data_IF_140724707680
#
_entry.id   IF_140724707680
#
_cell.length_a   1.000
_cell.length_b   1.000
_cell.length_c   1.000
_cell.angle_alpha   90.00
_cell.angle_beta   90.00
_cell.angle_gamma   90.00
#
_symmetry.space_group_name_H-M   'P 1'
#
loop_
_entity.id
_entity.type
_entity.pdbx_description
1 polymer ?
#
# COMPACT_ATOMS: atom_id res chain seq x y z
N UNK A 1 -17.89 -12.82 0.80
CA UNK A 1 -18.23 -11.60 0.65
C UNK A 1 -18.45 -11.11 1.94
N UNK A 2 -18.23 -9.62 2.28
CA UNK A 2 -18.56 -8.73 3.58
C UNK A 2 -19.51 -7.79 2.70
N UNK A 3 -20.58 -7.59 3.68
CA UNK A 3 -21.34 -6.38 3.32
C UNK A 3 -20.61 -4.98 2.62
N UNK A 4 -19.25 -4.62 3.32
CA UNK A 4 -18.70 -3.53 3.30
C UNK A 4 -17.62 -3.62 1.89
N UNK A 5 -17.94 -4.87 1.44
CA UNK A 5 -17.13 -5.46 -0.03
C UNK A 5 -17.63 -5.51 -0.85
N UNK A 6 -19.11 -5.64 -0.88
CA UNK A 6 -20.51 -5.60 -1.43
C UNK A 6 -20.77 -4.14 -2.20
N UNK A 7 -20.91 -3.18 -1.32
CA UNK A 7 -21.28 -1.99 -1.22
C UNK A 7 -19.61 -1.07 -2.34
N UNK A 8 -19.05 -1.33 -1.58
CA UNK A 8 -17.92 -1.13 -2.43
C UNK A 8 -17.70 -1.44 -3.91
N UNK A 9 -18.00 -2.87 -4.30
CA UNK A 9 -18.88 -3.09 -5.41
C UNK A 9 -19.73 -2.13 -5.96
N UNK A 10 -20.59 -2.07 -5.29
CA UNK A 10 -21.62 -1.26 -5.94
C UNK A 10 -21.23 0.23 -6.44
N UNK A 11 -20.46 0.78 -5.39
CA UNK A 11 -20.33 2.29 -5.25
C UNK A 11 -19.31 2.62 -6.49
N UNK A 12 -18.18 1.53 -7.09
CA UNK A 12 -17.71 1.60 -8.10
C UNK A 12 -18.42 1.40 -9.63
N UNK A 13 -20.25 0.33 -9.54
CA UNK A 13 -20.29 0.22 -10.91
C UNK A 13 -21.29 1.86 -10.91
N UNK A 14 -21.87 2.05 -9.92
CA UNK A 14 -22.67 3.41 -9.86
C UNK A 14 -21.45 4.65 -10.51
N UNK A 15 -20.47 5.01 -9.49
CA UNK A 15 -19.42 5.58 -10.26
C UNK A 15 -18.59 5.11 -11.90
N UNK A 16 -19.03 4.50 -12.30
CA UNK A 16 -18.12 3.53 -14.02
C UNK A 16 -16.94 3.58 -13.75
N UNK A 17 -16.91 3.25 -12.59
CA UNK A 17 -15.35 3.03 -12.59
C UNK A 17 -14.69 1.68 -12.99
N UNK A 18 -14.88 0.61 -13.07
CA UNK A 18 -15.14 -0.52 -13.20
C UNK A 18 -16.07 -1.47 -13.68
N UNK A 19 -16.07 -3.05 -14.37
CA UNK A 19 -16.97 -3.79 -14.23
C UNK A 19 -16.51 -4.57 -13.27
N UNK A 20 -17.22 -4.79 -12.30
CA UNK A 20 -16.63 -6.13 -10.95
C UNK A 20 -16.46 -7.60 -11.57
N UNK A 21 -16.24 -8.81 -11.23
CA UNK A 21 -16.65 -10.17 -11.00
C UNK A 21 -16.55 -10.33 -9.82
N UNK A 22 -17.71 -10.74 -9.70
CA UNK A 22 -17.51 -11.68 -8.21
C UNK A 22 -17.03 -13.28 -8.27
N UNK A 23 -16.29 -13.60 -7.25
CA UNK A 23 -15.38 -15.21 -7.41
C UNK A 23 -15.48 -15.66 -5.75
N UNK A 24 -16.43 -16.61 -5.55
CA UNK A 24 -16.56 -17.36 -4.37
C UNK A 24 -17.81 -18.10 -4.55
N UNK A 25 -18.27 -19.12 -3.67
CA UNK A 25 -19.47 -19.36 -3.51
C UNK A 25 -20.76 -19.08 -3.90
N UNK A 26 -21.23 -19.06 -5.21
CA UNK A 26 -22.34 -18.42 -5.51
C UNK A 26 -23.48 -18.55 -4.90
N UNK A 27 -23.70 -19.51 -4.06
CA UNK A 27 -24.78 -19.68 -3.02
C UNK A 27 -25.03 -18.78 -1.54
N UNK A 28 -23.43 -18.06 -1.27
CA UNK A 28 -23.25 -17.34 -0.38
C UNK A 28 -23.38 -15.94 -0.85
N UNK A 29 -23.03 -15.89 -1.57
CA UNK A 29 -23.13 -14.25 -2.44
C UNK A 29 -24.34 -13.96 -2.51
N UNK A 30 -24.92 -14.65 -3.26
CA UNK A 30 -27.35 -14.31 -3.66
C UNK A 30 -27.21 -14.44 -1.85
N UNK A 31 -27.19 -14.96 -1.16
CA UNK A 31 -27.96 -15.08 0.23
C UNK A 31 -27.45 -13.50 0.98
N UNK A 32 -26.37 -13.66 0.98
CA UNK A 32 -26.00 -12.27 1.32
C UNK A 32 -26.19 -10.52 0.77
N UNK A 33 -26.72 -10.59 -0.68
CA UNK A 33 -27.11 -9.71 -1.68
C UNK A 33 -28.81 -9.94 -1.01
N UNK A 34 -29.27 -11.02 -1.17
CA UNK A 34 -30.42 -10.73 -0.45
C UNK A 34 -30.82 -9.92 0.73
N UNK A 35 -29.89 -10.39 1.46
CA UNK A 35 -29.86 -9.96 2.88
C UNK A 35 -29.44 -8.30 2.83
N UNK A 36 -28.68 -7.70 2.32
CA UNK A 36 -28.39 -6.47 2.18
C UNK A 36 -29.42 -5.63 0.80
N UNK A 37 -30.49 -6.29 0.69
CA UNK A 37 -31.92 -5.70 -0.43
C UNK A 37 -30.74 -5.30 -1.58
N UNK A 38 -29.49 -5.47 -2.37
CA UNK A 38 -28.96 -5.25 -3.22
C UNK A 38 -29.15 -6.12 -4.47
N UNK A 39 -29.20 -5.44 -5.72
CA UNK A 39 -29.02 -6.18 -7.23
C UNK A 39 -28.24 -6.11 -7.72
N UNK A 40 -27.62 -7.29 -8.18
CA UNK A 40 -26.51 -8.44 -9.26
C UNK A 40 -26.40 -7.55 -10.82
N UNK A 41 -27.80 -6.99 -11.33
CA UNK A 41 -27.99 -7.18 -12.52
C UNK A 41 -26.85 -6.47 -13.43
N UNK A 42 -26.39 -7.41 -14.23
CA UNK A 42 -25.08 -7.73 -15.14
C UNK A 42 -23.71 -7.86 -14.14
N UNK A 43 -23.45 -8.38 -13.30
CA UNK A 43 -22.65 -8.25 -12.78
C UNK A 43 -22.40 -10.44 -12.43
N UNK A 44 -20.75 -10.36 -13.04
CA UNK A 44 -20.62 -12.03 -13.26
C UNK A 44 -20.46 -12.81 -12.18
N UNK A 45 -20.58 -13.66 -11.75
CA UNK A 45 -20.19 -14.23 -10.51
C UNK A 45 -19.81 -15.56 -11.20
N UNK A 46 -18.23 -15.90 -10.64
CA UNK A 46 -17.63 -17.16 -10.89
C UNK A 46 -17.64 -17.96 -9.48
N UNK A 47 -18.32 -18.87 -9.86
CA UNK A 47 -19.09 -20.25 -9.01
C UNK A 47 -17.66 -20.68 -8.41
N UNK A 48 -17.46 -20.90 -6.85
CA UNK A 48 -16.10 -21.54 -6.43
C UNK A 48 -16.62 -22.43 -5.03
N UNK A 49 -15.96 -23.48 -4.57
CA UNK A 49 -16.31 -24.10 -3.45
C UNK A 49 -16.00 -22.76 -1.99
N UNK A 50 -16.72 -23.49 -0.96
CA UNK A 50 -16.49 -22.77 0.44
C UNK A 50 -14.85 -22.75 0.67
N UNK A 51 -14.23 -22.61 -0.08
CA UNK A 51 -12.34 -22.74 0.15
C UNK A 51 -11.97 -21.25 -0.09
N UNK A 52 -11.39 -20.44 0.44
CA UNK A 52 -10.82 -19.30 0.43
C UNK A 52 -9.68 -19.24 -0.41
N UNK A 53 -8.70 -20.35 -0.52
CA UNK A 53 -7.57 -20.67 -1.35
C UNK A 53 -8.06 -20.85 -2.65
N UNK A 54 -9.22 -21.85 -2.82
CA UNK A 54 -9.58 -22.26 -3.94
C UNK A 54 -10.32 -21.21 -5.03
N UNK A 55 -11.01 -20.26 -4.15
CA UNK A 55 -11.32 -18.87 -4.85
C UNK A 55 -10.20 -17.79 -5.20
N UNK A 56 -9.34 -17.31 -4.32
CA UNK A 56 -7.92 -17.23 -4.84
C UNK A 56 -7.20 -17.67 -6.04
N UNK A 57 -7.10 -18.66 -6.25
CA UNK A 57 -6.48 -19.70 -7.45
C UNK A 57 -7.26 -19.32 -8.53
N UNK A 58 -8.35 -19.35 -8.38
CA UNK A 58 -9.20 -19.16 -9.37
C UNK A 58 -9.14 -17.52 -9.77
N UNK A 59 -9.35 -16.79 -9.20
CA UNK A 59 -9.00 -15.21 -9.16
C UNK A 59 -7.34 -14.94 -9.88
N UNK A 60 -6.23 -15.91 -9.60
CA UNK A 60 -4.80 -15.60 -9.92
C UNK A 60 -4.85 -16.37 -11.38
N UNK A 61 -5.75 -17.20 -11.94
CA UNK A 61 -6.27 -17.71 -13.21
C UNK A 61 -6.58 -17.13 -14.38
N UNK A 62 -7.51 -16.08 -13.13
CA UNK A 62 -8.50 -15.69 -14.40
C UNK A 62 -7.29 -14.32 -14.63
N UNK A 63 -6.63 -13.37 -13.71
CA UNK A 63 -5.51 -12.59 -13.95
C UNK A 63 -4.19 -13.20 -15.19
N UNK A 64 -3.93 -14.33 -15.01
CA UNK A 64 -3.05 -14.53 -16.25
C UNK A 64 -3.72 -14.67 -17.35
N UNK A 65 -5.16 -14.81 -17.31
CA UNK A 65 -5.42 -15.15 -18.51
C UNK A 65 -5.78 -14.03 -19.44
N UNK A 66 -5.25 -12.44 -18.33
CA UNK A 66 -5.76 -10.82 -18.87
C UNK A 66 -7.05 -10.32 -18.63
N UNK A 67 -7.82 -11.49 -17.62
CA UNK A 67 -9.13 -11.25 -17.73
C UNK A 67 -9.86 -10.19 -16.47
N UNK A 68 -8.84 -9.82 -15.79
CA UNK A 68 -9.10 -9.15 -14.13
C UNK A 68 -7.54 -8.03 -14.36
N UNK A 69 -8.30 -6.70 -14.37
CA UNK A 69 -6.37 -5.53 -14.12
C UNK A 69 -6.80 -5.58 -12.61
N UNK A 70 -7.36 -5.90 -11.57
CA UNK A 70 -7.47 -5.10 -10.02
C UNK A 70 -8.29 -6.66 -9.52
N UNK A 71 -7.29 -7.04 -8.45
CA UNK A 71 -7.92 -7.85 -7.24
C UNK A 71 -8.52 -6.82 -5.85
N UNK A 72 -9.87 -7.05 -6.12
CA UNK A 72 -9.87 -6.89 -3.89
C UNK A 72 -10.34 -8.01 -3.36
N UNK A 73 -9.82 -7.52 -2.13
CA UNK A 73 -10.29 -8.81 -1.22
C UNK A 73 -11.51 -8.53 -0.46
N UNK A 74 -11.77 -9.60 -0.42
CA UNK A 74 -13.24 -9.35 -0.01
C UNK A 74 -13.67 -10.12 1.56
N UNK A 75 -13.99 -11.00 1.45
CA UNK A 75 -14.03 -11.12 3.30
C UNK A 75 -13.03 -12.35 3.86
N UNK A 76 -11.94 -12.96 3.14
CA UNK A 76 -11.29 -14.11 3.28
C UNK A 76 -9.61 -13.70 4.03
N UNK A 77 -9.11 -14.27 4.86
CA UNK A 77 -8.28 -13.92 5.50
C UNK A 77 -6.79 -12.99 4.28
N UNK A 78 -6.17 -11.90 4.79
CA UNK A 78 -5.01 -11.49 3.88
C UNK A 78 -4.11 -12.69 3.37
N UNK A 79 -3.77 -13.73 4.15
CA UNK A 79 -2.77 -15.49 4.30
C UNK A 79 -3.36 -15.49 3.36
N UNK A 80 -4.75 -15.88 3.05
CA UNK A 80 -5.54 -17.16 2.01
C UNK A 80 -5.44 -16.40 0.61
N UNK A 81 -5.71 -15.07 0.43
CA UNK A 81 -5.50 -14.19 -0.42
C UNK A 81 -4.15 -14.11 -1.26
N UNK A 82 -3.37 -13.86 -0.22
CA UNK A 82 -1.71 -13.69 -0.40
C UNK A 82 -1.13 -14.62 -0.73
N UNK A 83 -0.95 -15.78 -0.07
CA UNK A 83 -0.79 -17.71 -0.48
C UNK A 83 -0.47 -17.96 -1.82
N UNK A 84 -1.72 -17.55 -2.34
CA UNK A 84 -1.67 -18.03 -3.96
C UNK A 84 -1.22 -16.67 -4.61
N UNK A 85 -1.31 -15.63 -4.32
CA UNK A 85 -0.69 -14.43 -5.27
C UNK A 85 1.11 -14.52 -4.84
N UNK A 86 1.70 -14.70 -3.72
CA UNK A 86 3.42 -14.56 -3.81
C UNK A 86 3.69 -16.22 -3.92
N UNK A 87 2.92 -17.17 -4.08
CA UNK A 87 3.51 -18.33 -4.76
C UNK A 87 4.80 -18.38 -6.01
N UNK A 88 4.79 -19.37 -6.15
CA UNK A 88 5.90 -19.61 -7.51
C UNK A 88 5.30 -19.27 -9.20
N UNK A 89 4.13 -20.45 -8.66
CA UNK A 89 3.40 -19.97 -10.20
C UNK A 89 2.06 -19.06 -9.76
N UNK A 90 2.29 -18.18 -9.05
CA UNK A 90 0.91 -16.64 -8.83
C UNK A 90 1.54 -15.67 -9.73
N UNK A 91 0.88 -14.40 -9.00
CA UNK A 91 0.98 -13.38 -10.08
C UNK A 91 2.46 -12.50 -9.53
N UNK A 92 3.16 -13.33 -9.08
CA UNK A 92 5.11 -12.19 -8.63
C UNK A 92 5.77 -12.12 -9.73
N UNK A 93 6.16 -10.52 -10.33
CA UNK A 93 7.10 -10.17 -11.22
C UNK A 93 8.81 -9.96 -10.46
N UNK A 94 9.12 -9.99 -11.23
CA UNK A 94 10.95 -9.05 -10.83
C UNK A 94 11.01 -8.47 -10.31
N UNK A 95 9.38 -7.62 -9.51
CA UNK A 95 9.50 -6.81 -8.38
C UNK A 95 8.99 -7.22 -7.17
N UNK A 96 9.40 -6.50 -6.18
CA UNK A 96 9.07 -7.19 -4.93
C UNK A 96 7.63 -6.57 -4.54
N UNK A 97 7.08 -7.54 -3.90
CA UNK A 97 6.20 -7.34 -2.97
C UNK A 97 5.60 -6.43 -2.10
N UNK A 98 5.03 -5.38 -2.21
CA UNK A 98 5.55 -4.19 -1.09
C UNK A 98 4.11 -3.39 -0.93
N UNK A 99 3.90 -2.46 0.33
CA UNK A 99 2.42 -2.14 -0.10
C UNK A 99 2.44 -0.75 -0.04
N UNK A 100 1.95 -0.04 -0.38
CA UNK A 100 1.71 1.64 -0.11
C UNK A 100 0.30 1.92 0.43
N UNK A 101 -0.07 2.74 1.37
CA UNK A 101 -0.88 3.60 1.74
C UNK A 101 -0.88 5.33 1.26
N UNK A 102 -1.73 5.74 1.18
CA UNK A 102 -2.32 7.15 0.79
C UNK A 102 -3.63 7.13 1.72
N UNK A 103 -2.80 8.49 2.33
CA UNK A 103 -3.90 9.39 3.69
C UNK A 103 -4.06 10.49 2.96
N UNK A 104 -5.32 10.89 3.45
CA UNK A 104 -5.86 11.81 3.49
C UNK A 104 -6.14 12.89 5.33
N UNK A 105 -5.39 13.61 5.56
CA UNK A 105 -5.46 13.73 6.33
C UNK A 105 -5.93 15.23 7.47
N UNK A 106 -6.49 15.66 8.33
CA UNK A 106 -7.16 17.01 8.53
C UNK A 106 -5.59 18.01 8.63
N UNK A 107 -4.64 17.70 9.26
CA UNK A 107 -4.02 18.36 9.62
C UNK A 107 -2.50 18.28 8.93
N UNK A 108 -2.68 17.17 7.60
CA UNK A 108 -1.67 17.78 6.44
C UNK A 108 -2.13 17.77 5.38
N UNK A 109 -1.17 19.12 4.80
CA UNK A 109 -1.98 19.43 3.46
C UNK A 109 -1.91 19.03 1.78
N UNK A 110 -1.38 18.07 2.10
CA UNK A 110 -1.43 17.08 0.98
C UNK A 110 -2.11 15.63 0.74
N UNK A 111 -2.24 14.68 0.17
CA UNK A 111 -1.97 13.25 0.39
C UNK A 111 -0.63 12.70 1.07
N UNK A 112 -0.77 11.69 1.70
CA UNK A 112 0.65 11.19 2.96
C UNK A 112 0.81 9.98 2.31
N UNK A 113 1.77 9.30 1.38
CA UNK A 113 2.08 8.25 1.25
C UNK A 113 2.66 7.96 2.79
N UNK A 114 2.27 6.11 2.82
CA UNK A 114 3.29 5.80 3.79
C UNK A 114 3.71 4.15 3.44
N UNK A 115 5.11 3.21 3.42
CA UNK A 115 5.00 2.58 2.72
C UNK A 115 6.47 1.88 3.21
N UNK A 116 6.70 0.60 3.86
CA UNK A 116 5.77 -0.58 4.04
C UNK A 116 5.14 -0.64 5.39
N UNK A 117 3.84 -0.83 5.69
CA UNK A 117 3.08 -1.61 6.44
C UNK A 117 2.87 -2.52 7.13
N UNK A 118 2.60 -3.45 5.98
CA UNK A 118 1.42 -4.58 5.82
C UNK A 118 2.40 -5.80 5.06
N UNK A 119 3.28 -6.04 4.38
CA UNK A 119 4.09 -7.07 3.44
C UNK A 119 5.54 -7.16 4.22
N UNK A 120 6.37 -6.35 4.18
CA UNK A 120 7.98 -6.53 4.71
C UNK A 120 8.43 -6.39 5.96
N UNK A 121 8.66 -7.17 6.78
CA UNK A 121 8.49 -7.35 8.01
C UNK A 121 9.82 -6.62 8.68
N UNK A 122 11.09 -6.49 8.34
CA UNK A 122 12.43 -6.18 9.03
C UNK A 122 12.83 -6.04 7.23
N UNK A 123 13.28 -4.86 6.63
CA UNK A 123 13.49 -4.56 5.40
C UNK A 123 15.09 -3.84 5.06
N UNK A 124 15.79 -4.40 4.80
CA UNK A 124 17.54 -3.92 4.58
C UNK A 124 17.55 -2.63 3.36
N UNK A 125 18.08 -2.03 3.73
CA UNK A 125 18.68 -1.10 2.92
C UNK A 125 17.84 -1.57 1.33
N UNK A 126 18.37 -2.71 0.64
CA UNK A 126 18.31 -2.92 -0.62
C UNK A 126 16.91 -3.08 -0.62
N UNK A 127 16.14 -4.11 0.11
CA UNK A 127 14.46 -3.73 0.00
C UNK A 127 14.09 -2.45 -0.08
N UNK A 128 14.27 -2.04 1.02
CA UNK A 128 13.48 -0.53 1.05
C UNK A 128 13.86 0.56 -0.25
N UNK A 129 14.97 0.01 -0.75
CA UNK A 129 15.05 0.89 -2.09
C UNK A 129 13.66 0.00 -3.39
N UNK A 130 13.66 -1.33 -3.26
CA UNK A 130 12.57 -2.08 -4.09
C UNK A 130 11.23 -1.60 -3.81
N UNK A 131 11.24 -1.58 -2.64
CA UNK A 131 9.58 -0.86 -1.86
C UNK A 131 9.72 0.54 -2.76
N UNK A 132 10.66 1.69 -2.36
CA UNK A 132 10.60 2.81 -2.96
C UNK A 132 10.15 2.76 -4.14
N UNK A 133 10.79 2.28 -4.94
CA UNK A 133 10.53 1.71 -6.89
C UNK A 133 9.43 1.35 -6.94
N UNK A 134 8.93 0.79 -6.04
CA UNK A 134 7.08 0.32 -6.47
C UNK A 134 6.43 1.38 -5.93
N UNK A 135 6.42 2.19 -4.84
CA UNK A 135 5.87 3.56 -4.36
C UNK A 135 6.16 4.28 -5.23
N UNK A 136 7.35 5.23 -5.45
CA UNK A 136 7.39 5.86 -6.68
C UNK A 136 6.68 6.00 -8.04
N UNK A 137 6.70 4.72 -8.16
CA UNK A 137 5.82 4.07 -9.96
C UNK A 137 4.57 4.46 -9.70
N UNK A 138 3.57 4.02 -8.58
CA UNK A 138 2.39 4.16 -8.38
C UNK A 138 1.92 5.75 -8.14
N UNK A 139 2.80 6.46 -7.45
CA UNK A 139 2.70 7.95 -7.57
C UNK A 139 2.69 8.76 -8.65
N UNK A 140 3.87 8.16 -8.92
CA UNK A 140 3.55 9.02 -10.42
C UNK A 140 2.61 8.61 -11.52
N UNK A 141 1.95 7.64 -11.58
CA UNK A 141 0.63 6.89 -12.34
C UNK A 141 -0.65 7.74 -11.40
N UNK A 142 -0.14 8.34 -10.44
CA UNK A 142 -1.93 8.86 -9.98
C UNK A 142 -1.60 10.26 -9.50
N UNK A 143 -0.33 10.89 -10.78
CA UNK A 143 -0.23 11.96 -10.79
C UNK A 143 0.85 12.95 -10.05
N UNK A 144 1.72 12.60 -9.29
CA UNK A 144 2.37 12.73 -7.83
C UNK A 144 3.58 13.15 -8.21
N UNK A 145 3.96 13.80 -9.23
CA UNK A 145 5.33 13.77 -9.61
C UNK A 145 6.02 14.52 -8.58
N UNK A 146 7.50 14.71 -8.59
CA UNK A 146 8.66 15.32 -8.19
C UNK A 146 8.33 15.03 -6.11
N UNK A 147 8.11 13.50 -6.35
CA UNK A 147 8.19 13.03 -4.96
C UNK A 147 9.03 13.55 -3.92
N UNK A 148 8.45 14.22 -2.71
CA UNK A 148 9.59 14.22 -1.59
C UNK A 148 9.62 12.90 -0.92
N UNK A 149 10.18 12.30 -0.32
CA UNK A 149 10.57 11.14 0.64
C UNK A 149 11.36 11.66 1.86
N UNK A 150 10.55 11.43 2.54
CA UNK A 150 11.16 11.04 3.82
C UNK A 150 11.75 9.80 4.49
N UNK A 151 12.99 8.95 4.75
CA UNK A 151 13.17 8.03 5.58
C UNK A 151 13.41 8.30 7.17
N UNK A 152 12.52 6.98 7.25
CA UNK A 152 12.05 7.63 8.73
C UNK A 152 12.72 6.66 10.09
N UNK A 153 13.32 7.13 11.21
CA UNK A 153 13.97 6.83 12.15
C UNK A 153 13.90 6.95 13.26
N UNK A 154 14.28 6.81 14.40
CA UNK A 154 13.79 7.18 15.43
C UNK A 154 14.35 8.71 15.92
N UNK A 155 15.61 9.23 15.37
CA UNK A 155 16.44 9.80 15.11
C UNK A 155 16.73 10.58 13.76
N UNK A 156 17.44 11.65 14.15
CA UNK A 156 18.16 12.51 12.57
C UNK A 156 19.71 12.23 11.99
N UNK A 157 20.42 11.34 13.58
CA UNK A 157 21.42 11.31 13.58
C UNK A 157 21.76 9.73 13.28
N UNK A 158 23.06 9.49 12.77
CA UNK A 158 23.15 8.24 11.95
C UNK A 158 23.94 7.64 13.46
N UNK A 159 23.75 6.29 14.00
CA UNK A 159 23.81 5.74 14.97
C UNK A 159 23.75 4.20 14.38
N UNK A 160 25.29 3.70 14.75
CA UNK A 160 25.16 2.14 13.81
C UNK A 160 24.95 0.88 14.93
N UNK A 161 24.24 1.67 16.10
CA UNK A 161 23.21 0.53 16.96
C UNK A 161 21.67 0.67 16.40
N UNK A 162 21.51 1.57 16.04
CA UNK A 162 20.24 1.75 15.21
C UNK A 162 20.12 1.64 13.40
N UNK A 163 20.10 0.21 13.39
CA UNK A 163 19.98 -0.09 11.80
C UNK A 163 19.26 0.74 10.72
N UNK A 164 17.93 1.24 11.22
CA UNK A 164 17.06 1.90 10.46
C UNK A 164 17.63 3.42 10.40
N UNK A 165 18.57 4.04 10.89
CA UNK A 165 19.48 5.24 10.35
C UNK A 165 20.82 4.81 9.41
N UNK A 166 21.25 3.91 9.77
CA UNK A 166 22.28 3.24 8.64
C UNK A 166 21.62 2.99 6.85
N UNK A 167 20.14 2.34 7.04
CA UNK A 167 19.75 1.82 5.93
C UNK A 167 19.43 3.45 5.45
N UNK A 168 18.87 4.49 6.41
CA UNK A 168 18.64 5.75 5.44
C UNK A 168 19.86 6.08 4.81
N UNK A 169 21.04 6.53 5.64
CA UNK A 169 22.64 6.72 4.93
C UNK A 169 22.43 6.27 3.81
N UNK A 170 22.86 4.76 3.65
CA UNK A 170 23.02 4.27 2.58
C UNK A 170 21.85 4.43 1.46
N UNK A 171 20.41 3.97 1.43
CA UNK A 171 19.71 4.67 0.56
C UNK A 171 19.87 6.00 0.02
N UNK A 172 19.82 7.12 0.79
CA UNK A 172 20.62 8.53 0.36
C UNK A 172 21.67 8.64 -0.10
N UNK A 173 22.80 8.35 0.44
CA UNK A 173 24.21 8.33 -0.44
C UNK A 173 24.10 7.28 -1.80
N UNK A 174 23.12 6.13 -2.41
CA UNK A 174 22.90 5.60 -3.80
C UNK A 174 22.45 6.46 -4.33
N UNK A 175 21.36 7.38 -3.73
CA UNK A 175 20.69 7.81 -4.45
C UNK A 175 21.27 9.11 -5.24
N UNK A 176 21.92 9.73 -4.95
CA UNK A 176 23.01 10.63 -4.69
C UNK A 176 23.94 10.49 -5.91
N UNK A 177 24.47 9.40 -5.44
CA UNK A 177 25.26 8.93 -6.68
C UNK A 177 25.17 8.52 -7.92
N UNK A 178 24.00 7.62 -7.91
CA UNK A 178 23.21 7.22 -9.04
C UNK A 178 21.44 7.23 -9.04
N UNK A 179 20.79 8.54 -9.22
CA UNK A 179 19.48 8.62 -8.84
C UNK A 179 18.85 7.93 -10.25
N UNK A 180 18.12 6.95 -9.71
CA UNK A 180 17.22 5.65 -9.78
C UNK A 180 15.79 6.42 -9.99
N UNK A 181 15.68 7.17 -9.29
CA UNK A 181 14.42 8.10 -9.79
C UNK A 181 14.75 9.57 -9.53
N UNK A 182 14.70 10.03 -10.87
CA UNK A 182 15.89 11.30 -11.39
C UNK A 182 14.37 12.34 -10.75
N UNK A 183 13.38 12.88 -10.99
CA UNK A 183 12.51 13.40 -9.91
C UNK A 183 11.93 13.86 -8.66
N UNK A 184 13.16 12.77 -8.66
CA UNK A 184 12.50 12.21 -6.50
C UNK A 184 13.72 12.89 -5.62
N UNK A 185 13.08 13.51 -4.81
CA UNK A 185 13.79 13.89 -3.60
C UNK A 185 13.79 12.86 -2.63
N UNK A 186 15.26 12.43 -2.05
CA UNK A 186 15.11 11.27 -1.08
C UNK A 186 15.83 11.69 -0.02
N UNK A 187 15.66 12.12 0.98
CA UNK A 187 16.22 12.34 2.24
C UNK A 187 16.12 11.74 3.58
N UNK A 188 16.87 11.75 4.83
CA UNK A 188 16.99 10.71 5.97
C UNK A 188 18.07 10.97 6.43
N UNK A 189 18.69 10.31 8.08
CA UNK A 189 17.26 9.76 8.60
C UNK A 189 16.47 10.70 8.96
N UNK A 190 15.26 10.39 9.38
CA UNK A 190 14.15 11.77 10.19
C UNK A 190 13.54 11.19 11.64
N UNK A 191 13.49 11.68 12.30
CA UNK A 191 12.73 11.72 13.66
C UNK A 191 11.22 11.96 12.78
N UNK A 192 10.48 11.07 13.44
CA UNK A 192 8.95 11.49 12.45
C UNK A 192 8.01 13.15 12.85
N UNK A 193 8.80 13.34 13.69
CA UNK A 193 8.22 14.53 14.09
C UNK A 193 9.12 15.88 13.19
N UNK A 194 10.03 15.85 13.12
CA UNK A 194 11.07 16.92 11.69
C UNK A 194 10.59 16.18 10.55
N UNK A 195 10.03 14.93 10.31
CA UNK A 195 9.86 14.51 8.62
C UNK A 195 8.49 15.75 8.65
N UNK A 196 7.22 15.66 9.29
CA UNK A 196 6.19 16.32 8.93
C UNK A 196 5.59 17.50 9.53
N UNK A 197 6.94 17.93 10.32
CA UNK A 197 6.84 19.31 11.02
C UNK A 197 8.15 20.70 10.49
N UNK A 198 7.94 21.31 9.95
CA UNK A 198 8.80 21.99 9.34
C UNK A 198 9.33 22.62 10.73
N UNK A 199 8.58 23.14 11.30
CA UNK A 199 8.88 23.83 12.64
C UNK A 199 9.56 22.99 13.86
N UNK A 200 9.17 21.87 14.01
CA UNK A 200 10.29 21.00 14.47
C UNK A 200 11.73 20.65 13.70
N UNK A 201 11.92 20.54 12.76
CA UNK A 201 12.64 20.46 11.69
C UNK A 201 13.61 21.52 12.02
N UNK A 202 13.56 23.09 12.03
CA UNK A 202 13.81 24.69 12.12
C UNK A 202 14.42 24.19 13.67
N UNK A 203 13.31 23.75 14.94
CA UNK A 203 13.71 23.78 16.13
C UNK A 203 15.14 23.28 16.22
N UNK A 204 15.50 21.85 15.21
CA UNK A 204 16.51 21.11 15.72
C UNK A 204 17.47 21.36 14.32
N UNK A 205 17.56 22.76 13.88
CA UNK A 205 18.28 23.12 12.94
C UNK A 205 18.46 22.25 11.98
N UNK A 206 17.46 21.52 11.58
CA UNK A 206 17.57 20.84 10.50
C UNK A 206 17.27 21.40 9.11
N UNK A 207 18.40 21.61 7.84
CA UNK A 207 18.14 21.86 6.60
C UNK A 207 18.19 21.12 5.72
N UNK A 208 16.57 20.95 5.03
CA UNK A 208 16.17 19.85 4.76
C UNK A 208 14.80 20.56 3.33
N UNK A 209 14.82 20.08 2.17
CA UNK A 209 14.38 19.85 1.05
C UNK A 209 12.79 19.28 1.09
N UNK A 210 12.88 18.07 2.05
CA UNK A 210 11.72 17.04 2.45
C UNK A 210 10.92 17.16 3.61
N UNK A 211 11.89 18.03 4.83
CA UNK A 211 11.31 17.90 6.12
C UNK A 211 10.01 19.47 6.47
N UNK A 212 9.04 18.57 6.63
CA UNK A 212 7.76 19.37 6.92
C UNK A 212 6.85 19.25 5.78
N UNK A 213 7.28 18.81 4.66
CA UNK A 213 6.67 18.87 3.25
C UNK A 213 7.07 17.56 2.67
N UNK A 214 6.99 16.25 3.38
CA UNK A 214 6.75 14.59 2.50
C UNK A 214 5.89 14.62 1.67
N UNK A 215 6.20 13.69 0.39
CA UNK A 215 4.42 13.12 -0.17
C UNK A 215 5.08 11.72 0.36
N UNK A 216 6.05 11.29 0.65
CA UNK A 216 5.78 9.74 0.89
C UNK A 216 6.78 9.01 2.11
N UNK A 217 6.27 8.74 3.10
CA UNK A 217 7.08 7.95 4.41
C UNK A 217 7.42 6.86 3.87
N UNK A 218 9.13 6.49 4.27
CA UNK A 218 9.58 4.90 3.87
C UNK A 218 9.64 5.09 5.69
N UNK A 219 9.22 3.43 5.75
CA UNK A 219 9.48 3.22 7.21
C UNK A 219 10.11 2.26 7.39
N UNK A 220 11.00 1.96 8.69
CA UNK A 220 11.85 1.43 9.52
C UNK A 220 11.81 0.31 8.85
N UNK A 221 10.50 -0.71 9.37
CA UNK A 221 9.87 -1.69 9.47
C UNK A 221 8.39 -1.81 9.51
N UNK A 222 7.65 -3.26 9.41
CA UNK A 222 6.33 -3.32 9.22
C UNK A 222 5.84 -2.72 10.55
N UNK A 223 6.18 -3.23 11.94
CA UNK A 223 5.56 -2.29 13.09
C UNK A 223 5.71 -1.60 13.38
N UNK A 224 6.35 -0.62 12.89
CA UNK A 224 6.54 1.01 12.86
C UNK A 224 5.19 1.47 12.01
N UNK A 225 5.86 1.16 10.97
CA UNK A 225 4.62 1.43 9.81
C UNK A 225 3.13 1.38 10.43
N UNK A 226 3.02 -0.31 10.42
CA UNK A 226 1.64 -0.63 10.85
C UNK A 226 0.87 0.14 12.28
N UNK A 227 1.82 0.61 12.99
CA UNK A 227 1.44 1.34 14.03
C UNK A 227 0.60 2.64 13.68
N UNK A 228 1.29 2.96 13.10
CA UNK A 228 1.69 4.79 12.49
C UNK A 228 0.22 4.65 11.61
N UNK A 229 0.17 3.64 10.43
CA UNK A 229 -1.77 3.23 9.68
C UNK A 229 -2.68 3.68 11.07
N UNK A 230 -2.52 2.52 11.81
CA UNK A 230 -3.65 2.59 12.95
C UNK A 230 -4.12 3.52 13.41
N UNK A 231 -2.62 4.33 14.09
CA UNK A 231 -2.90 5.83 14.85
C UNK A 231 -3.69 6.81 13.91
N UNK A 232 -3.35 7.09 12.38
CA UNK A 232 -4.02 7.44 11.48
C UNK A 232 -5.26 7.75 11.62
N UNK A 233 -5.65 6.08 11.76
CA UNK A 233 -7.07 6.12 11.36
C UNK A 233 -8.09 5.85 12.57
N UNK A 234 -7.35 5.38 13.95
CA UNK A 234 -8.11 5.08 14.53
C UNK A 234 -7.99 6.44 16.16
N UNK A 235 -6.77 7.14 15.83
CA UNK A 235 -6.96 8.09 16.44
C UNK A 235 -6.49 9.61 16.26
N UNK A 236 -6.51 9.59 14.99
CA UNK A 236 -6.61 10.96 13.40
C UNK A 236 -7.58 10.80 13.14
N UNK A 237 -8.64 10.15 12.95
CA UNK A 237 -9.66 9.67 11.96
C UNK A 237 -9.46 10.15 10.33
N UNK A 238 -8.29 9.72 9.85
CA UNK A 238 -7.57 9.85 8.49
C UNK A 238 -8.44 8.78 7.79
N UNK A 239 -8.79 9.54 6.66
CA UNK A 239 -8.64 8.64 5.56
C UNK A 239 -7.74 7.86 4.97
N UNK A 240 -8.10 6.40 4.02
CA UNK A 240 -6.96 5.78 3.62
C UNK A 240 -7.65 5.16 2.55
N UNK A 241 -6.11 4.98 1.43
CA UNK A 241 -6.58 3.77 0.67
C UNK A 241 -4.93 3.28 0.46
N UNK A 242 -5.31 1.64 0.54
CA UNK A 242 -3.99 1.20 0.19
C UNK A 242 -4.29 -0.19 -1.12
N UNK A 243 -3.32 -0.13 -1.23
CA UNK A 243 -2.44 -1.31 -2.52
C UNK A 243 -1.58 -2.08 -2.33
N UNK A 244 -1.37 -3.12 -2.46
CA UNK A 244 -0.04 -3.82 -2.46
C UNK A 244 0.42 -3.83 -4.27
N UNK A 245 1.60 -3.41 -4.23
CA UNK A 245 2.31 -3.31 -5.37
C UNK A 245 3.32 -4.73 -5.94
N UNK A 246 3.58 -4.79 -7.04
CA UNK A 246 4.96 -5.43 -7.15
C UNK A 246 4.54 -6.81 -8.22
N UNK A 247 3.30 -6.98 -8.10
CA UNK A 247 2.26 -8.32 -8.46
C UNK A 247 1.86 -7.48 -9.81
N UNK A 248 1.46 -8.51 -10.35
CA UNK A 248 1.09 -8.58 -11.91
C UNK A 248 -0.11 -7.44 -11.89
N UNK A 249 -0.78 -7.56 -11.42
CA UNK A 249 -1.94 -6.46 -11.24
C UNK A 249 -2.02 -5.77 -9.65
N UNK A 250 -2.34 -4.81 -9.19
CA UNK A 250 -2.61 -3.98 -8.03
C UNK A 250 -3.47 -4.63 -7.42
N UNK A 251 -3.79 -4.76 -6.15
CA UNK A 251 -4.29 -5.94 -4.97
C UNK A 251 -4.93 -5.08 -4.18
N UNK A 252 -5.60 -4.54 -3.72
CA UNK A 252 -6.64 -3.94 -2.78
C UNK A 252 -6.93 -4.80 -2.23
N UNK A 253 -6.41 -4.22 -0.18
CA UNK A 253 -6.92 -5.02 0.89
C UNK A 253 -8.23 -3.90 1.27
N UNK A 254 -9.02 -4.51 1.43
CA UNK A 254 -10.35 -4.02 2.53
C UNK A 254 -10.02 -4.21 4.20
N UNK A 255 -10.11 -3.17 4.56
CA UNK A 255 -10.29 -3.19 5.98
C UNK A 255 -11.57 -3.84 6.36
N UNK A 256 -10.79 -4.12 8.15
CA UNK A 256 -12.72 -5.08 8.36
C UNK A 256 -12.99 -3.70 9.53
#
# INVERSE_FOLDING_TARGET
LSAPALETVFDLIKRQLCTPILIGPKDLILELVATEELYLDGIEIIDTPKDPILATKKAVEMVKQRKLAVLMKGSLHTEDLMGPIVHRDGLRTDKRISHLFLFELARYHKLLGVTDAVVNIAPDAKLKREILANSLSALKKLGISNTKVAIIAATEVINPAMQSTVDAKEIVDEHIADPIFPDTIIEGPFGFDNAISAQSAKIKGIYSKVAGDPDLLLMPDLQVGNILYKSYVYMAGAECAGTILGAQVPITLTSR
#
